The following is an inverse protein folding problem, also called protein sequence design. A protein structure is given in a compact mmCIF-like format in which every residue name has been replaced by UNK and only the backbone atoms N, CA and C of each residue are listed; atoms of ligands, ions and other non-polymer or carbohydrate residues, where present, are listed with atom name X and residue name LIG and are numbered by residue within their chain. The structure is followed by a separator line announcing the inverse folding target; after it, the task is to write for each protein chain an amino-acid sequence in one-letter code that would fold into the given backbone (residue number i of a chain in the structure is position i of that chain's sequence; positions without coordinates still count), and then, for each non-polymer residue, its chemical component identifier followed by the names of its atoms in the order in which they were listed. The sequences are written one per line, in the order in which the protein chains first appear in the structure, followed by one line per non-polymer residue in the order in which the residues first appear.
data_IF_111796784676
#
_entry.id   IF_111796784676
#
_cell.length_a   1.000
_cell.length_b   1.000
_cell.length_c   1.000
_cell.angle_alpha   90.00
_cell.angle_beta   90.00
_cell.angle_gamma   90.00
#
_symmetry.space_group_name_H-M   'P 1'
#
loop_
_entity.id
_entity.type
_entity.pdbx_description
1 polymer ?
#
# COMPACT_ATOMS: atom_id res chain seq x y z
N UNK A 1 -14.71 26.35 -7.74
CA UNK A 1 -12.85 26.35 -6.95
C UNK A 1 -12.45 25.08 -7.32
N UNK A 2 -12.68 24.17 -7.32
CA UNK A 2 -12.31 22.83 -7.08
C UNK A 2 -11.56 22.43 -8.49
N UNK A 3 -12.07 22.87 -9.86
CA UNK A 3 -12.22 22.68 -10.98
C UNK A 3 -10.40 22.82 -11.54
N UNK A 4 -9.72 23.99 -11.40
CA UNK A 4 -8.15 24.26 -11.79
C UNK A 4 -7.21 22.99 -10.81
N UNK A 5 -7.86 22.34 -9.86
CA UNK A 5 -6.92 21.60 -9.15
C UNK A 5 -6.37 20.69 -10.23
N UNK A 6 -7.56 19.73 -10.32
CA UNK A 6 -7.59 18.33 -10.60
C UNK A 6 -6.92 18.58 -12.25
N UNK A 7 -7.20 19.41 -13.14
CA UNK A 7 -6.58 19.75 -14.29
C UNK A 7 -5.25 19.87 -14.70
N UNK A 8 -4.77 20.45 -13.10
CA UNK A 8 -3.02 20.94 -13.25
C UNK A 8 -2.58 19.28 -13.48
N UNK A 9 -3.19 18.83 -12.42
CA UNK A 9 -2.60 17.17 -11.85
C UNK A 9 -2.67 16.60 -13.35
N UNK A 10 -3.97 16.07 -14.16
CA UNK A 10 -4.29 15.57 -15.22
C UNK A 10 -3.10 16.30 -16.62
N UNK A 11 -3.06 17.47 -16.26
CA UNK A 11 -1.97 18.51 -17.40
C UNK A 11 -0.47 17.20 -17.12
N UNK A 12 -0.07 17.98 -15.35
CA UNK A 12 1.02 17.03 -15.05
C UNK A 12 1.11 15.46 -15.55
N UNK A 13 0.49 14.46 -15.03
CA UNK A 13 0.59 13.01 -15.23
C UNK A 13 0.51 12.83 -16.67
N UNK A 14 0.15 14.05 -17.66
CA UNK A 14 0.07 13.70 -19.29
C UNK A 14 2.33 14.10 -19.59
N UNK A 15 2.39 15.39 -18.75
CA UNK A 15 4.02 15.52 -19.13
C UNK A 15 4.92 14.71 -18.67
N UNK A 16 4.43 14.02 -17.59
CA UNK A 16 5.34 13.23 -17.23
C UNK A 16 5.07 12.12 -17.52
N UNK A 17 4.29 11.53 -17.79
CA UNK A 17 4.24 10.08 -18.40
C UNK A 17 4.90 10.47 -20.13
N UNK A 18 4.65 11.22 -20.68
CA UNK A 18 5.41 11.31 -22.48
C UNK A 18 6.92 11.93 -22.08
N UNK A 19 7.65 12.06 -21.25
CA UNK A 19 8.82 12.49 -20.86
C UNK A 19 9.66 11.58 -19.94
N UNK A 20 9.00 10.17 -19.82
CA UNK A 20 9.50 9.41 -18.62
C UNK A 20 10.88 8.97 -18.98
N UNK A 21 11.87 8.79 -20.39
CA UNK A 21 13.80 8.70 -19.99
C UNK A 21 14.11 9.89 -19.53
N UNK A 22 13.70 11.25 -20.53
CA UNK A 22 13.98 12.34 -19.51
C UNK A 22 14.38 12.48 -18.47
N UNK A 23 12.80 12.17 -18.12
CA UNK A 23 12.73 12.48 -15.97
C UNK A 23 13.24 11.42 -15.41
N UNK A 24 13.54 9.83 -15.58
CA UNK A 24 14.30 9.20 -15.27
C UNK A 24 15.71 9.55 -14.94
N UNK A 25 16.50 9.63 -16.28
CA UNK A 25 17.73 10.28 -16.09
C UNK A 25 17.97 11.26 -15.27
N UNK A 26 17.31 12.25 -15.13
CA UNK A 26 17.13 13.83 -14.11
C UNK A 26 16.69 13.28 -12.78
N UNK A 27 16.31 12.63 -12.54
CA UNK A 27 16.01 11.88 -11.06
C UNK A 27 17.18 11.45 -11.03
N UNK A 28 17.83 10.29 -11.55
CA UNK A 28 19.13 9.62 -11.54
C UNK A 28 20.32 10.11 -11.08
N UNK A 29 20.29 11.56 -12.16
CA UNK A 29 21.24 12.65 -11.66
C UNK A 29 21.01 13.31 -10.47
N UNK A 30 20.46 13.77 -10.41
CA UNK A 30 20.14 14.31 -9.26
C UNK A 30 20.33 13.72 -7.79
N UNK A 31 19.79 12.53 -7.93
CA UNK A 31 20.14 11.15 -6.57
C UNK A 31 22.03 11.40 -6.31
N UNK A 32 22.58 11.33 -7.73
CA UNK A 32 23.88 10.29 -7.64
C UNK A 32 24.44 12.15 -7.41
N UNK A 33 24.13 13.31 -7.93
CA UNK A 33 25.16 14.57 -8.20
C UNK A 33 24.94 15.34 -6.27
N UNK A 34 23.84 14.49 -5.52
CA UNK A 34 23.53 14.92 -3.97
C UNK A 34 24.06 14.07 -3.28
N UNK A 35 23.96 12.40 -3.61
CA UNK A 35 24.50 11.77 -2.72
C UNK A 35 26.15 10.77 -3.32
N UNK A 36 26.93 11.39 -4.09
CA UNK A 36 28.30 11.22 -4.40
C UNK A 36 29.02 11.15 -3.36
N UNK A 37 28.89 12.50 -2.36
CA UNK A 37 29.85 12.25 -1.11
C UNK A 37 29.51 11.27 -0.49
N UNK A 38 28.39 10.78 -0.14
CA UNK A 38 28.12 9.88 1.19
C UNK A 38 28.70 8.94 1.51
N UNK A 39 29.09 8.00 2.58
CA UNK A 39 29.58 7.10 3.14
C UNK A 39 29.77 5.84 2.03
N UNK A 40 27.89 5.57 1.68
CA UNK A 40 27.68 4.67 1.09
C UNK A 40 28.54 4.63 -0.45
N UNK A 41 27.77 5.77 -1.30
CA UNK A 41 28.08 5.93 -2.69
C UNK A 41 29.41 5.98 -2.77
N UNK A 42 30.37 6.50 -2.00
CA UNK A 42 31.90 7.11 -2.29
C UNK A 42 32.64 5.62 -2.32
N UNK A 43 32.08 4.28 -1.82
CA UNK A 43 33.05 3.15 -1.84
C UNK A 43 32.58 2.64 -3.20
N UNK A 44 31.50 3.18 -3.99
CA UNK A 44 31.58 2.78 -5.37
C UNK A 44 31.59 3.43 -6.50
N UNK A 45 31.66 4.59 -6.30
CA UNK A 45 31.57 5.29 -7.64
C UNK A 45 32.75 6.37 -7.46
N UNK A 46 33.32 6.48 -6.23
CA UNK A 46 34.29 7.76 -5.66
C UNK A 46 33.97 9.17 -6.11
N UNK A 47 32.66 9.60 -6.19
CA UNK A 47 32.25 10.77 -6.72
C UNK A 47 32.29 11.15 -7.91
N UNK A 48 32.02 10.23 -8.88
CA UNK A 48 31.45 9.89 -9.98
C UNK A 48 29.59 9.69 -10.37
N UNK A 49 29.31 10.46 -11.30
CA UNK A 49 27.68 10.38 -11.20
C UNK A 49 27.33 10.41 -12.85
N UNK A 50 27.69 9.18 -13.26
CA UNK A 50 27.64 8.84 -15.06
C UNK A 50 26.30 7.73 -14.30
N UNK A 51 25.16 7.57 -15.10
CA UNK A 51 24.32 6.57 -15.26
C UNK A 51 25.42 4.97 -15.30
N UNK A 52 25.79 4.78 -16.14
CA UNK A 52 26.76 3.44 -16.78
C UNK A 52 27.14 3.36 -15.69
N UNK A 53 28.59 4.54 -14.90
CA UNK A 53 29.11 3.73 -13.87
C UNK A 53 28.31 3.79 -12.98
N UNK A 54 27.09 4.29 -12.25
CA UNK A 54 26.12 3.73 -11.49
C UNK A 54 25.54 2.22 -11.33
N UNK A 55 25.14 1.90 -12.76
CA UNK A 55 24.91 0.31 -13.21
C UNK A 55 25.53 -0.55 -12.94
N UNK A 56 27.02 -0.15 -13.38
CA UNK A 56 28.02 -1.26 -13.53
C UNK A 56 28.64 -0.86 -12.15
N UNK A 57 28.56 -0.30 -11.19
CA UNK A 57 29.29 -0.62 -9.51
C UNK A 57 29.03 -0.29 -8.98
N UNK A 58 27.38 0.02 -8.54
CA UNK A 58 26.50 0.00 -7.54
C UNK A 58 25.54 -1.28 -6.98
N UNK A 59 26.00 -2.04 -6.42
CA UNK A 59 25.16 -3.36 -6.52
C UNK A 59 23.90 -3.05 -6.48
N UNK A 60 22.72 -4.26 -6.82
CA UNK A 60 21.43 -4.30 -6.28
C UNK A 60 21.42 -5.00 -4.93
N UNK A 61 20.97 -4.14 -4.11
CA UNK A 61 20.87 -4.63 -2.77
C UNK A 61 19.59 -4.96 -1.79
N UNK A 62 19.22 -5.57 -0.61
CA UNK A 62 18.20 -5.60 0.41
C UNK A 62 18.40 -4.65 1.00
N UNK A 63 17.25 -4.89 1.58
CA UNK A 63 17.14 -4.24 3.43
C UNK A 63 18.29 -4.75 4.20
N UNK A 64 18.09 -5.93 4.28
CA UNK A 64 19.70 -6.53 5.23
C UNK A 64 21.04 -6.09 4.62
N UNK A 65 21.11 -5.88 3.42
CA UNK A 65 22.73 -5.21 3.16
C UNK A 65 22.57 -3.83 3.67
N UNK A 66 21.50 -2.75 3.78
CA UNK A 66 21.46 -1.78 3.88
C UNK A 66 21.14 -1.56 5.42
N UNK A 67 20.86 -2.49 6.55
CA UNK A 67 20.82 -2.31 7.77
C UNK A 67 21.94 -1.84 8.53
N UNK A 68 22.80 -2.15 8.22
CA UNK A 68 23.68 -1.80 9.38
C UNK A 68 24.12 0.22 9.27
N UNK A 69 23.83 0.36 7.92
CA UNK A 69 23.83 1.58 7.66
C UNK A 69 22.56 2.67 8.13
N UNK A 70 21.21 2.19 8.26
CA UNK A 70 20.21 2.60 8.34
C UNK A 70 20.09 2.62 10.09
N UNK A 71 20.52 1.55 11.19
CA UNK A 71 20.77 1.38 12.17
C UNK A 71 21.40 2.18 12.79
N UNK A 72 22.73 2.55 12.11
CA UNK A 72 24.05 3.73 13.03
C UNK A 72 23.09 5.40 12.71
N UNK A 73 22.44 5.55 11.79
CA UNK A 73 21.30 6.36 11.25
C UNK A 73 20.74 6.72 12.70
N UNK A 74 19.55 5.66 12.69
CA UNK A 74 19.01 5.53 13.88
C UNK A 74 19.61 5.52 15.18
N UNK A 75 20.55 5.21 15.55
CA UNK A 75 21.47 6.02 16.87
C UNK A 75 22.08 7.01 16.74
N UNK A 76 21.40 7.85 15.93
CA UNK A 76 21.88 9.05 15.88
C UNK A 76 23.38 9.65 15.53
N UNK A 77 24.14 8.81 14.19
CA UNK A 77 25.20 9.14 13.53
C UNK A 77 24.15 10.14 12.44
N UNK A 78 25.36 10.80 11.62
CA UNK A 78 25.02 11.28 10.37
C UNK A 78 23.91 10.92 9.29
N UNK A 79 23.31 11.52 8.81
CA UNK A 79 22.32 11.05 7.51
C UNK A 79 23.60 10.93 6.27
N UNK A 80 25.04 11.22 6.79
CA UNK A 80 25.60 11.27 4.90
C UNK A 80 26.13 9.88 4.93
N UNK A 81 25.93 8.80 6.09
CA UNK A 81 26.30 7.39 5.44
C UNK A 81 25.42 7.15 4.36
N UNK A 82 24.17 7.40 4.16
CA UNK A 82 23.10 7.18 3.07
C UNK A 82 22.69 7.91 2.26
N UNK A 83 22.66 9.45 2.92
CA UNK A 83 21.57 10.66 2.18
C UNK A 83 22.38 11.99 2.67
N UNK A 84 22.46 12.74 1.46
CA UNK A 84 23.55 14.20 1.56
C UNK A 84 22.64 15.03 2.82
N UNK A 85 21.24 14.62 2.53
CA UNK A 85 20.35 15.52 3.21
C UNK A 85 19.70 14.77 4.59
N UNK A 86 19.79 15.78 5.53
CA UNK A 86 19.01 14.93 6.80
C UNK A 86 18.11 14.37 6.76
N UNK A 87 17.88 13.25 7.64
CA UNK A 87 16.33 12.59 8.06
C UNK A 87 15.79 13.20 8.93
N UNK A 88 14.54 13.56 8.52
CA UNK A 88 13.71 14.19 9.21
C UNK A 88 12.98 13.19 10.30
N UNK A 89 13.19 11.43 9.79
CA UNK A 89 12.41 10.86 10.64
C UNK A 89 12.31 9.14 9.81
N UNK A 90 11.43 8.46 10.49
CA UNK A 90 11.46 6.68 10.43
C UNK A 90 10.20 6.68 9.51
N UNK A 91 9.81 6.10 8.95
CA UNK A 91 8.26 5.08 8.48
C UNK A 91 8.73 3.52 8.95
N UNK A 92 7.76 3.32 9.36
CA UNK A 92 8.11 1.34 9.99
C UNK A 92 7.19 1.09 8.39
N UNK A 93 7.69 0.29 8.23
CA UNK A 93 7.07 -0.93 7.03
C UNK A 93 6.39 -1.77 7.33
N UNK A 94 5.25 -2.39 7.29
CA UNK A 94 4.78 -3.64 7.40
C UNK A 94 5.61 -4.62 7.26
N UNK A 95 6.17 -4.64 6.46
CA UNK A 95 7.30 -5.68 6.77
C UNK A 95 8.47 -5.45 7.53
N UNK A 96 8.60 -7.05 7.95
CA UNK A 96 9.85 -7.44 9.14
C UNK A 96 11.10 -7.33 8.42
N UNK A 97 12.06 -6.97 9.19
CA UNK A 97 13.78 -7.83 8.93
C UNK A 97 14.14 -8.74 10.77
N UNK A 98 14.19 -9.72 10.65
CA UNK A 98 14.47 -10.32 11.96
C UNK A 98 13.51 -10.31 13.04
N UNK A 99 11.88 -10.02 11.90
CA UNK A 99 11.19 -9.70 13.31
C UNK A 99 10.63 -8.36 13.74
N UNK A 100 11.51 -7.51 13.40
CA UNK A 100 10.72 -5.96 13.78
C UNK A 100 10.86 -5.67 12.29
N UNK A 101 9.86 -4.49 12.55
CA UNK A 101 9.19 -3.29 11.01
C UNK A 101 10.96 -2.89 10.77
N UNK A 102 10.95 -2.86 9.22
CA UNK A 102 12.12 -2.24 8.44
C UNK A 102 11.76 -0.71 8.70
N UNK A 103 12.79 -0.24 9.11
CA UNK A 103 13.07 1.62 9.25
C UNK A 103 13.65 2.24 7.67
N UNK A 104 12.40 2.52 7.11
CA UNK A 104 12.75 3.92 6.12
C UNK A 104 13.08 5.01 6.29
N UNK A 105 13.85 5.92 5.55
CA UNK A 105 14.63 6.96 6.03
C UNK A 105 13.81 7.95 5.22
N UNK A 106 13.17 9.33 6.06
CA UNK A 106 12.66 9.95 5.45
C UNK A 106 13.12 11.54 5.34
N UNK A 107 13.11 11.94 3.93
CA UNK A 107 13.59 13.13 4.32
C UNK A 107 12.18 14.44 4.03
N UNK A 108 12.64 15.80 4.27
CA UNK A 108 11.73 16.50 3.64
C UNK A 108 11.51 16.72 2.02
N UNK A 109 12.39 16.38 1.46
CA UNK A 109 11.82 15.99 -0.24
C UNK A 109 10.89 15.08 -0.71
N UNK A 110 11.10 13.93 0.45
CA UNK A 110 10.01 12.40 0.11
C UNK A 110 8.83 12.94 0.50
N UNK A 111 8.50 13.99 1.55
CA UNK A 111 7.22 14.66 2.36
C UNK A 111 6.91 15.49 1.18
N UNK A 112 7.52 16.51 0.67
CA UNK A 112 7.42 17.20 -0.47
C UNK A 112 6.27 16.32 -2.08
N UNK A 113 7.24 15.23 -2.20
CA UNK A 113 7.01 14.18 -3.40
C UNK A 113 5.22 13.17 -2.50
N UNK A 114 5.24 13.24 -1.60
CA UNK A 114 4.07 12.79 -0.85
C UNK A 114 2.77 13.53 -1.03
N UNK A 115 3.17 14.63 -0.98
CA UNK A 115 1.95 16.14 -1.55
C UNK A 115 1.34 16.11 -2.90
N UNK A 116 2.58 16.29 -3.35
CA UNK A 116 2.30 16.46 -4.71
C UNK A 116 1.81 14.78 -5.02
N UNK A 117 1.94 13.86 -5.21
CA UNK A 117 1.16 12.57 -4.86
C UNK A 117 0.28 12.11 -5.01
N UNK A 118 -0.18 12.86 -3.58
CA UNK A 118 -1.74 12.77 -3.10
C UNK A 118 -2.76 13.80 -4.26
N UNK A 119 -1.88 14.57 -4.88
CA UNK A 119 -2.80 15.69 -5.92
C UNK A 119 -2.93 14.79 -6.96
N UNK A 120 -1.94 14.07 -7.55
CA UNK A 120 -1.50 13.23 -9.03
C UNK A 120 -2.91 12.15 -9.11
N UNK A 121 -3.33 11.41 -7.15
CA UNK A 121 -3.62 9.82 -7.72
C UNK A 121 -5.07 10.65 -7.19
N UNK A 122 -5.72 11.68 -7.17
CA UNK A 122 -6.60 12.30 -6.64
C UNK A 122 -7.54 12.63 -8.01
N UNK A 123 -6.40 13.07 -9.22
CA UNK A 123 -7.38 13.76 -9.99
C UNK A 123 -7.69 12.55 -11.51
N UNK A 124 -7.55 11.47 -11.85
CA UNK A 124 -8.15 10.49 -12.13
C UNK A 124 -9.79 10.13 -11.55
N UNK A 125 -10.00 10.39 -10.27
CA UNK A 125 -11.19 9.62 -9.77
C UNK A 125 -11.98 10.77 -9.74
N UNK A 126 -11.30 12.17 -9.71
CA UNK A 126 -12.10 13.45 -9.52
C UNK A 126 -12.30 13.88 -11.27
N UNK A 127 -11.98 13.28 -11.46
CA UNK A 127 -12.23 13.26 -13.40
C UNK A 127 -13.76 12.95 -13.57
N UNK A 128 -14.05 11.86 -12.94
CA UNK A 128 -15.15 11.15 -13.08
C UNK A 128 -16.47 11.33 -12.15
N UNK A 129 -16.20 12.52 -11.16
CA UNK A 129 -17.08 13.31 -10.48
C UNK A 129 -16.89 13.28 -9.02
N UNK A 130 -16.14 12.12 -8.78
CA UNK A 130 -16.08 11.92 -7.09
C UNK A 130 -15.17 13.20 -6.52
N UNK A 131 -16.34 13.69 -5.56
CA UNK A 131 -15.80 14.24 -4.68
C UNK A 131 -15.97 13.89 -3.10
N UNK A 132 -14.97 14.61 -2.14
CA UNK A 132 -15.00 13.83 -1.13
C UNK A 132 -14.46 12.79 -0.46
N UNK A 133 -13.69 12.68 0.63
CA UNK A 133 -12.42 11.57 0.71
C UNK A 133 -13.01 11.40 2.79
N UNK A 134 -13.39 10.41 3.18
CA UNK A 134 -13.25 9.67 4.37
C UNK A 134 -12.26 8.95 4.33
N UNK A 135 -11.69 8.84 5.39
CA UNK A 135 -11.11 7.26 5.83
C UNK A 135 -11.03 6.77 6.82
N UNK A 136 -11.00 5.21 7.17
CA UNK A 136 -11.32 4.82 8.10
C UNK A 136 -9.66 4.55 9.26
N UNK A 137 -9.34 4.84 9.83
CA UNK A 137 -8.02 4.67 10.50
C UNK A 137 -8.49 3.73 11.76
N UNK A 138 -7.51 2.93 12.18
CA UNK A 138 -8.03 1.93 13.00
C UNK A 138 -7.90 1.98 14.51
N UNK A 139 -6.69 3.30 15.30
CA UNK A 139 -7.39 4.20 16.36
C UNK A 139 -8.18 4.52 16.36
N UNK A 140 -9.64 4.35 16.32
CA UNK A 140 -10.73 5.24 16.38
C UNK A 140 -11.90 4.76 16.06
N UNK A 141 -11.70 4.05 15.42
CA UNK A 141 -12.99 3.34 14.89
C UNK A 141 -14.00 3.16 15.15
N UNK A 142 -14.25 2.95 16.27
CA UNK A 142 -15.83 3.42 16.61
C UNK A 142 -16.03 4.86 16.58
N UNK A 143 -15.65 5.64 17.19
CA UNK A 143 -15.75 7.35 16.59
C UNK A 143 -15.60 8.10 14.96
N UNK A 144 -15.08 6.97 14.27
CA UNK A 144 -14.82 7.07 12.93
C UNK A 144 -16.80 6.24 11.92
N UNK A 145 -16.97 5.70 12.30
CA UNK A 145 -18.22 5.17 12.06
C UNK A 145 -18.80 5.77 12.69
N UNK A 146 -19.38 6.21 13.87
CA UNK A 146 -20.01 7.55 14.52
C UNK A 146 -20.37 8.57 13.61
N UNK A 147 -19.04 9.27 13.74
CA UNK A 147 -19.32 10.15 12.18
C UNK A 147 -19.60 10.35 11.33
N UNK A 148 -19.06 9.03 10.60
CA UNK A 148 -18.98 8.45 8.92
C UNK A 148 -20.98 7.90 9.34
N UNK A 149 -21.64 7.33 10.35
CA UNK A 149 -22.80 7.52 10.45
C UNK A 149 -23.99 8.92 10.64
N UNK A 150 -23.23 9.83 10.94
CA UNK A 150 -23.85 10.83 11.29
C UNK A 150 -24.08 12.01 10.02
N UNK A 151 -23.03 11.84 9.00
CA UNK A 151 -23.05 12.29 7.91
C UNK A 151 -23.45 11.69 6.65
N UNK A 152 -24.01 10.79 7.21
CA UNK A 152 -24.27 9.43 5.94
C UNK A 152 -24.84 10.14 4.49
N UNK A 153 -25.76 10.89 4.61
CA UNK A 153 -25.79 11.37 3.37
C UNK A 153 -24.61 12.43 2.44
N UNK A 154 -23.98 12.71 3.33
CA UNK A 154 -22.69 13.72 2.35
C UNK A 154 -21.83 12.69 2.16
N UNK A 155 -21.50 11.27 2.47
CA UNK A 155 -20.77 10.49 2.40
C UNK A 155 -20.74 10.14 0.57
N UNK A 156 -19.71 10.51 0.03
CA UNK A 156 -19.33 9.87 -1.76
C UNK A 156 -18.47 8.41 -1.64
N UNK A 157 -17.18 8.52 -0.89
CA UNK A 157 -16.77 7.68 -0.39
C UNK A 157 -16.45 6.92 0.65
N UNK A 158 -16.53 5.22 0.78
CA UNK A 158 -15.99 4.76 1.78
C UNK A 158 -14.64 3.95 1.35
N UNK A 159 -13.97 3.52 2.66
CA UNK A 159 -12.98 2.89 2.00
C UNK A 159 -11.63 3.16 3.50
N UNK A 160 -10.76 2.56 3.01
CA UNK A 160 -9.25 2.67 3.94
C UNK A 160 -8.57 2.04 3.08
N UNK A 161 -7.35 1.93 3.28
CA UNK A 161 -5.95 1.29 2.71
C UNK A 161 -5.95 0.17 2.13
N UNK A 162 -6.48 -1.02 2.87
CA UNK A 162 -6.55 -2.37 2.56
C UNK A 162 -8.35 -2.89 2.53
N UNK A 163 -8.17 -3.79 1.69
CA UNK A 163 -9.57 -4.25 2.04
C UNK A 163 -9.97 -4.94 3.20
N UNK A 164 -8.93 -5.66 3.61
CA UNK A 164 -9.14 -6.50 4.61
C UNK A 164 -9.53 -4.90 5.89
N UNK A 165 -9.23 -3.77 6.02
CA UNK A 165 -9.44 -2.76 7.13
C UNK A 165 -11.01 -2.62 6.82
N UNK A 166 -11.51 -2.59 5.43
CA UNK A 166 -12.65 -2.00 5.29
C UNK A 166 -13.56 -3.41 5.41
N UNK A 167 -13.45 -4.18 5.58
CA UNK A 167 -13.84 -5.44 5.99
C UNK A 167 -14.09 -5.43 7.69
N UNK A 168 -12.93 -5.36 8.47
CA UNK A 168 -12.57 -4.95 9.88
C UNK A 168 -13.75 -3.98 10.07
N UNK A 169 -13.90 -2.94 9.39
CA UNK A 169 -14.92 -1.85 9.55
C UNK A 169 -16.13 -2.19 9.88
N UNK A 170 -16.64 -2.66 8.87
CA UNK A 170 -17.79 -3.22 8.52
C UNK A 170 -18.66 -4.20 9.39
N UNK A 171 -17.59 -5.53 10.07
CA UNK A 171 -17.63 -6.35 10.90
C UNK A 171 -17.73 -5.53 12.58
N UNK A 172 -17.11 -4.53 12.49
CA UNK A 172 -17.04 -3.69 13.84
C UNK A 172 -18.56 -2.92 13.92
N UNK A 173 -18.69 -2.37 12.75
CA UNK A 173 -20.17 -1.82 12.65
C UNK A 173 -21.05 -3.00 12.52
N UNK A 174 -21.13 -4.44 12.31
CA UNK A 174 -21.99 -5.62 12.94
C UNK A 174 -22.39 -6.27 14.32
N UNK A 175 -20.70 -5.46 15.40
CA UNK A 175 -21.45 -5.61 16.08
C UNK A 175 -20.88 -4.79 17.42
N UNK A 176 -21.17 -3.36 16.77
CA UNK A 176 -21.19 -2.38 17.46
C UNK A 176 -22.98 -1.37 16.87
N UNK A 177 -23.48 -1.56 16.11
CA UNK A 177 -24.77 -0.86 15.60
C UNK A 177 -25.49 -0.16 16.81
N UNK A 178 -25.70 -1.01 17.61
CA UNK A 178 -26.93 -0.83 18.72
C UNK A 178 -25.99 0.59 19.43
N UNK A 179 -24.40 0.27 20.01
CA UNK A 179 -24.47 1.31 20.90
C UNK A 179 -24.52 2.30 20.00
N UNK A 180 -23.74 2.38 18.70
CA UNK A 180 -23.93 3.59 17.70
C UNK A 180 -24.79 4.20 17.77
N UNK A 181 -25.98 3.41 17.28
CA UNK A 181 -27.47 4.31 17.50
C UNK A 181 -27.76 4.95 18.68
N UNK A 182 -27.40 4.46 19.30
CA UNK A 182 -28.15 4.87 21.31
C UNK A 182 -26.87 5.97 21.49
N UNK A 183 -25.89 6.22 20.69
CA UNK A 183 -25.04 7.65 21.11
C UNK A 183 -25.33 8.28 19.90
N UNK A 184 -25.89 8.44 18.75
CA UNK A 184 -26.32 8.83 17.50
C UNK A 184 -27.92 9.57 18.24
N UNK A 185 -28.82 8.94 19.05
CA UNK A 185 -29.79 9.14 19.14
C UNK A 185 -30.06 10.23 20.25
N UNK A 186 -28.93 10.15 21.47
CA UNK A 186 -29.15 10.94 22.98
C UNK A 186 -28.15 11.81 22.96
N UNK A 187 -27.07 12.00 21.52
CA UNK A 187 -26.58 12.99 21.01
C UNK A 187 -24.86 12.82 22.43
N UNK A 188 -24.41 11.88 22.49
CA UNK A 188 -23.91 11.56 23.99
C UNK A 188 -22.54 10.59 23.62
N UNK A 189 -21.48 10.99 23.27
CA UNK A 189 -19.97 9.67 22.97
C UNK A 189 -20.32 8.53 24.57
N UNK A 190 -20.24 7.73 24.21
CA UNK A 190 -19.86 6.25 25.01
C UNK A 190 -18.78 6.23 25.78
N UNK A 191 -19.09 6.47 27.11
CA UNK A 191 -18.13 6.61 28.38
C UNK A 191 -16.51 6.12 28.52
N UNK A 192 -16.67 4.80 27.82
CA UNK A 192 -15.15 3.85 27.52
C UNK A 192 -14.44 4.60 26.73
N UNK A 193 -15.28 5.55 25.59
CA UNK A 193 -14.00 6.50 24.79
C UNK A 193 -13.02 7.16 25.91
N UNK A 194 -12.17 7.24 26.48
CA UNK A 194 -11.38 7.85 27.33
C UNK A 194 -10.37 8.65 26.55
N UNK A 195 -10.10 8.56 25.35
CA UNK A 195 -9.56 9.56 24.53
C UNK A 195 -9.91 10.96 24.47
N UNK A 196 -9.15 11.66 24.84
CA UNK A 196 -9.75 13.62 24.68
C UNK A 196 -9.77 13.87 23.37
N UNK A 197 -8.86 13.34 22.49
CA UNK A 197 -9.23 13.80 21.09
C UNK A 197 -9.81 13.41 20.22
N UNK A 198 -10.75 12.41 20.65
CA UNK A 198 -12.04 11.71 20.18
C UNK A 198 -12.92 12.39 21.06
N UNK A 199 -13.21 12.61 21.81
CA UNK A 199 -14.33 13.67 22.67
C UNK A 199 -14.39 15.03 22.00
N UNK A 200 -13.06 15.49 21.98
CA UNK A 200 -13.94 17.35 21.51
C UNK A 200 -13.89 17.12 19.74
N UNK A 201 -13.40 15.99 19.27
CA UNK A 201 -13.95 15.85 17.94
C UNK A 201 -15.33 16.13 17.67
N UNK A 202 -15.81 15.00 18.70
CA UNK A 202 -17.36 14.20 18.68
C UNK A 202 -17.90 15.51 19.11
N UNK A 203 -17.91 16.02 20.11
CA UNK A 203 -18.59 17.01 20.85
C UNK A 203 -18.90 18.05 19.60
N UNK A 204 -17.99 18.40 18.40
CA UNK A 204 -18.25 19.49 17.81
C UNK A 204 -19.29 19.13 16.76
N UNK A 205 -19.68 17.54 16.56
CA UNK A 205 -20.42 17.59 15.82
C UNK A 205 -21.69 16.29 15.99
N UNK A 206 -21.82 16.03 17.18
CA UNK A 206 -22.59 15.69 17.60
C UNK A 206 -23.99 16.17 18.19
N UNK A 207 -24.85 16.15 17.58
CA UNK A 207 -26.35 16.32 18.15
C UNK A 207 -27.23 15.38 18.25
N UNK A 208 -28.40 15.42 19.31
CA UNK A 208 -29.33 14.25 19.78
C UNK A 208 -30.04 14.32 18.34
N UNK A 209 -29.98 13.19 17.51
CA UNK A 209 -31.08 12.58 16.34
C UNK A 209 -31.32 11.55 15.99
N UNK A 210 -32.87 11.66 17.09
CA UNK A 210 -33.49 10.48 16.98
C UNK A 210 -33.87 9.31 15.81
N UNK A 211 -34.25 9.89 14.42
CA UNK A 211 -34.94 9.57 13.69
C UNK A 211 -34.41 9.12 12.56
N UNK A 212 -32.46 9.55 12.51
CA UNK A 212 -31.44 8.78 12.25
C UNK A 212 -31.12 8.02 12.80
N UNK A 213 -31.18 7.62 14.16
CA UNK A 213 -30.47 6.89 14.95
C UNK A 213 -31.84 5.48 14.44
N UNK A 214 -33.02 5.59 14.29
CA UNK A 214 -33.91 4.81 14.41
C UNK A 214 -34.27 4.27 12.92
N UNK A 215 -33.60 5.41 12.16
CA UNK A 215 -33.49 4.73 10.84
C UNK A 215 -32.45 3.71 10.55
N UNK A 216 -31.06 3.72 11.06
CA UNK A 216 -29.87 2.96 10.95
C UNK A 216 -30.10 1.92 11.79
N UNK A 217 -30.73 2.02 12.54
CA UNK A 217 -31.11 0.75 13.51
C UNK A 217 -32.38 -0.24 12.78
N UNK A 218 -33.35 0.41 12.12
CA UNK A 218 -33.62 -0.28 10.85
C UNK A 218 -33.13 -1.21 9.72
N UNK A 219 -31.74 -0.42 9.27
CA UNK A 219 -31.27 -0.92 8.15
C UNK A 219 -30.00 -2.10 8.80
N UNK A 220 -29.34 -1.73 9.80
CA UNK A 220 -28.88 -2.79 10.49
C UNK A 220 -29.86 -4.10 11.25
N UNK A 221 -30.82 -4.00 11.65
CA UNK A 221 -31.50 -4.91 12.09
C UNK A 221 -32.26 -5.78 11.40
N UNK A 222 -31.47 -6.04 9.83
CA UNK A 222 -31.89 -6.73 9.17
C UNK A 222 -31.49 -8.21 9.06
N UNK A 223 -32.23 -9.10 8.60
CA UNK A 223 -31.67 -10.54 8.77
C UNK A 223 -30.21 -10.39 8.17
N UNK A 224 -30.02 -10.01 6.89
CA UNK A 224 -28.74 -9.93 6.28
C UNK A 224 -28.26 -8.43 5.33
N UNK A 225 -26.80 -8.28 5.79
CA UNK A 225 -26.66 -7.56 5.45
C UNK A 225 -26.05 -7.28 4.02
N UNK A 226 -26.16 -7.89 3.19
CA UNK A 226 -25.94 -7.92 1.75
C UNK A 226 -26.41 -6.40 1.31
N UNK A 227 -25.45 -5.84 0.83
CA UNK A 227 -25.86 -4.31 0.41
C UNK A 227 -25.56 -3.34 1.11
N UNK A 228 -25.07 -3.78 2.84
CA UNK A 228 -25.29 -2.69 3.83
C UNK A 228 -24.80 -1.36 3.69
N UNK A 229 -23.15 -1.26 3.13
CA UNK A 229 -22.47 -0.04 2.65
C UNK A 229 -23.48 0.60 2.33
N UNK A 230 -24.29 0.60 0.55
CA UNK A 230 -25.45 1.29 0.01
C UNK A 230 -26.25 1.65 0.76
N UNK A 231 -27.14 0.80 1.83
CA UNK A 231 -27.87 1.03 2.69
C UNK A 231 -27.63 2.24 3.67
N UNK A 232 -26.70 1.98 4.27
CA UNK A 232 -26.43 2.97 5.46
C UNK A 232 -25.48 4.15 4.76
N UNK A 233 -24.76 4.20 3.26
CA UNK A 233 -24.57 5.13 2.83
C UNK A 233 -24.57 5.41 1.54
N UNK A 234 -26.09 6.11 1.03
CA UNK A 234 -27.08 5.83 -0.28
C UNK A 234 -26.36 7.53 -1.08
N UNK A 235 -25.64 8.06 -0.90
CA UNK A 235 -24.70 8.93 -1.55
C UNK A 235 -23.72 7.93 -2.20
N UNK A 236 -23.04 7.07 -1.78
CA UNK A 236 -21.88 6.23 -1.68
C UNK A 236 -21.51 5.78 -3.29
N UNK A 237 -20.24 6.29 -3.90
CA UNK A 237 -20.04 5.94 -5.15
C UNK A 237 -18.90 4.58 -5.65
N UNK A 238 -18.12 4.78 -4.58
CA UNK A 238 -17.60 4.03 -5.07
C UNK A 238 -16.69 3.27 -3.59
N UNK A 239 -15.87 2.03 -3.38
CA UNK A 239 -14.95 1.35 -2.33
C UNK A 239 -14.09 1.68 -2.59
N UNK A 240 -13.05 2.82 -1.27
CA UNK A 240 -11.35 2.60 -2.21
C UNK A 240 -10.70 1.89 -0.84
N UNK A 241 -10.15 0.78 -1.64
CA UNK A 241 -9.65 0.12 -0.94
C UNK A 241 -8.68 -0.69 -2.19
N UNK A 242 -6.86 -1.10 -1.89
CA UNK A 242 -6.22 -2.18 -2.30
C UNK A 242 -7.10 -3.15 -1.95
N UNK A 243 -7.14 -4.04 -3.50
CA UNK A 243 -7.66 -5.06 -3.76
C UNK A 243 -7.35 -6.08 -4.68
N UNK A 244 -5.59 -5.62 -5.09
CA UNK A 244 -4.76 -6.16 -5.34
C UNK A 244 -3.79 -7.52 -5.08
N UNK A 245 -3.27 -8.27 -5.60
CA UNK A 245 -2.35 -9.12 -4.86
C UNK A 245 -3.08 -10.20 -3.90
N UNK A 246 -2.88 -10.37 -2.59
CA UNK A 246 -3.43 -11.18 -1.76
C UNK A 246 -4.61 -10.65 -1.27
N UNK A 247 -5.00 -9.09 -1.80
CA UNK A 247 -6.09 -8.82 -0.99
C UNK A 247 -7.34 -8.55 -1.77
N UNK A 248 -7.01 -9.50 -3.00
CA UNK A 248 -7.78 -9.76 -3.81
C UNK A 248 -9.02 -11.28 -3.34
N UNK A 249 -8.69 -11.84 -2.35
CA UNK A 249 -9.29 -13.21 -1.36
C UNK A 249 -10.51 -12.07 -0.60
N UNK A 250 -10.56 -11.10 -0.39
CA UNK A 250 -11.51 -10.55 0.38
C UNK A 250 -12.80 -10.09 -0.79
N UNK A 251 -12.47 -10.10 -1.95
CA UNK A 251 -13.40 -9.04 -2.76
C UNK A 251 -14.91 -9.76 -2.95
N UNK A 252 -14.81 -11.24 -2.91
CA UNK A 252 -16.24 -11.56 -2.87
C UNK A 252 -17.11 -11.47 -1.64
N UNK A 253 -16.45 -10.85 -0.66
CA UNK A 253 -17.11 -10.73 0.84
C UNK A 253 -17.12 -8.88 0.94
N UNK A 254 -16.60 -8.78 0.00
CA UNK A 254 -16.68 -6.64 0.01
C UNK A 254 -17.49 -6.62 -1.40
N UNK A 255 -17.93 -7.96 -2.21
CA UNK A 255 -19.02 -7.70 -3.10
C UNK A 255 -20.38 -7.63 -2.65
N UNK A 256 -20.60 -8.71 -1.33
CA UNK A 256 -21.39 -9.05 -0.60
C UNK A 256 -21.72 -7.83 0.08
N UNK A 257 -20.79 -6.84 0.99
CA UNK A 257 -21.40 -6.17 1.76
C UNK A 257 -21.69 -4.71 0.48
N UNK A 258 -21.17 -4.69 -0.23
CA UNK A 258 -21.47 -3.04 -1.18
C UNK A 258 -22.11 -3.38 -2.30
N UNK A 259 -22.53 -4.28 -2.91
CA UNK A 259 -23.33 -4.72 -3.56
C UNK A 259 -23.15 -3.75 -4.77
N UNK A 260 -22.68 -3.46 -5.47
CA UNK A 260 -22.52 -2.99 -6.93
C UNK A 260 -21.85 -1.53 -7.34
N UNK A 261 -21.29 -1.21 -5.74
CA UNK A 261 -20.08 -0.16 -5.70
C UNK A 261 -19.00 -0.84 -6.55
N UNK A 262 -18.19 -0.23 -7.07
CA UNK A 262 -17.48 -0.52 -7.70
C UNK A 262 -16.07 -0.44 -6.53
N UNK A 263 -15.09 -1.17 -6.13
CA UNK A 263 -13.62 -1.18 -5.80
C UNK A 263 -13.04 -0.98 -6.70
N UNK A 264 -12.50 0.21 -6.06
CA UNK A 264 -11.35 0.90 -7.11
C UNK A 264 -9.91 1.34 -5.69
N UNK A 265 -8.63 0.27 -6.46
CA UNK A 265 -7.15 0.99 -6.08
C UNK A 265 -7.01 1.83 -6.86
N UNK A 266 -6.38 2.67 -6.13
CA UNK A 266 -5.77 4.15 -6.92
C UNK A 266 -4.85 4.08 -7.42
N UNK A 267 -3.78 3.83 -6.35
CA UNK A 267 -2.35 3.90 -6.54
C UNK A 267 -1.47 2.71 -5.71
N UNK A 268 -0.51 2.41 -6.24
CA UNK A 268 0.67 1.37 -6.23
C UNK A 268 1.77 1.93 -5.38
N UNK A 269 2.09 1.60 -3.94
CA UNK A 269 3.11 2.30 -3.12
C UNK A 269 4.24 0.89 -2.82
N UNK A 270 5.05 0.76 -2.39
CA UNK A 270 5.94 0.22 -1.08
C UNK A 270 6.65 0.58 -0.41
N UNK A 271 7.04 0.40 0.76
CA UNK A 271 7.74 0.84 1.81
C UNK A 271 8.64 1.98 1.42
N UNK A 272 10.06 1.50 0.69
CA UNK A 272 10.89 1.96 -0.09
C UNK A 272 10.24 3.25 -0.98
N UNK A 273 9.38 3.56 -1.59
CA UNK A 273 9.07 4.38 -2.80
C UNK A 273 7.60 4.29 -3.02
N UNK A 274 6.63 5.71 -2.88
CA UNK A 274 5.98 5.48 -3.81
C UNK A 274 5.96 5.87 -5.77
N UNK A 275 4.96 4.74 -5.93
CA UNK A 275 5.51 4.41 -7.37
C UNK A 275 4.57 4.99 -8.19
N UNK A 276 3.26 4.35 -8.63
CA UNK A 276 2.72 4.51 -9.44
C UNK A 276 0.99 4.97 -8.86
N UNK A 277 0.46 5.63 -10.10
CA UNK A 277 -1.34 5.81 -10.08
C UNK A 277 -1.72 4.68 -10.86
N UNK A 278 -3.55 4.20 -10.36
CA UNK A 278 -4.57 3.78 -11.91
C UNK A 278 -5.02 4.81 -12.52
N UNK A 279 -4.67 5.15 -13.39
CA UNK A 279 -5.30 5.92 -14.25
C UNK A 279 -6.81 5.41 -15.02
N UNK A 280 -7.49 4.71 -14.51
CA UNK A 280 -8.60 3.76 -15.01
C UNK A 280 -9.15 3.08 -13.57
N UNK A 281 -9.81 3.90 -12.75
CA UNK A 281 -9.80 3.92 -11.43
C UNK A 281 -11.13 2.61 -11.13
N UNK A 282 -12.16 2.29 -12.44
CA UNK A 282 -13.23 1.75 -12.25
C UNK A 282 -13.30 1.02 -13.10
N UNK A 283 -12.31 0.17 -13.30
CA UNK A 283 -11.66 -1.28 -13.84
C UNK A 283 -11.96 -2.19 -12.71
N UNK A 284 -12.45 -3.63 -13.31
CA UNK A 284 -12.61 -4.83 -12.41
C UNK A 284 -11.07 -4.62 -11.77
N UNK A 285 -10.92 -5.15 -10.07
CA UNK A 285 -10.31 -5.13 -9.39
C UNK A 285 -8.87 -6.21 -10.25
N UNK A 286 -9.58 -7.30 -11.00
CA UNK A 286 -8.70 -7.64 -11.77
C UNK A 286 -7.77 -7.60 -12.70
N UNK A 287 -8.19 -6.62 -12.96
CA UNK A 287 -7.39 -5.60 -14.80
C UNK A 287 -6.80 -4.62 -14.15
N UNK A 288 -6.86 -4.32 -13.09
CA UNK A 288 -6.22 -3.27 -12.19
C UNK A 288 -4.14 -3.00 -12.73
N UNK A 289 -4.07 -2.19 -13.52
CA UNK A 289 -3.20 -1.78 -13.79
C UNK A 289 -2.37 -0.22 -13.05
N UNK A 290 -1.25 -0.36 -12.74
CA UNK A 290 -0.83 0.97 -12.27
C UNK A 290 0.33 1.89 -13.14
N UNK A 291 0.56 3.06 -13.23
CA UNK A 291 1.17 3.61 -14.24
C UNK A 291 2.25 4.39 -13.59
N UNK A 292 3.58 4.08 -13.73
CA UNK A 292 4.17 4.64 -12.79
C UNK A 292 4.37 6.03 -13.12
N UNK A 293 5.30 6.88 -12.34
CA UNK A 293 5.32 8.03 -12.38
C UNK A 293 6.84 8.78 -12.17
N UNK A 294 7.43 9.09 -13.18
CA UNK A 294 8.73 8.67 -13.19
C UNK A 294 9.64 10.02 -12.42
N UNK A 295 9.21 10.79 -11.94
CA UNK A 295 10.02 11.71 -10.88
C UNK A 295 9.78 11.42 -9.43
N UNK A 296 9.14 9.74 -9.47
CA UNK A 296 8.68 9.98 -8.03
C UNK A 296 10.14 9.09 -7.19
N UNK A 297 10.42 8.00 -7.88
CA UNK A 297 12.10 7.42 -7.84
C UNK A 297 12.86 7.21 -9.28
N UNK A 298 13.79 6.55 -8.99
CA UNK A 298 14.69 6.04 -9.88
C UNK A 298 14.41 4.11 -10.14
N UNK A 299 13.87 3.72 -11.16
CA UNK A 299 13.06 2.69 -11.46
C UNK A 299 13.67 1.52 -12.02
N UNK A 300 14.05 0.64 -11.77
CA UNK A 300 14.91 -0.21 -12.34
C UNK A 300 14.04 -1.94 -11.87
N UNK A 301 14.35 -2.67 -13.14
CA UNK A 301 13.77 -3.88 -13.03
C UNK A 301 14.53 -5.01 -13.18
N UNK A 302 14.36 -5.95 -12.19
CA UNK A 302 15.34 -7.14 -12.58
C UNK A 302 13.97 -8.21 -13.30
N UNK A 303 14.57 -8.99 -14.78
CA UNK A 303 13.72 -9.99 -15.27
C UNK A 303 13.36 -11.23 -14.45
N UNK A 304 11.96 -11.60 -14.89
CA UNK A 304 11.87 -12.53 -13.77
C UNK A 304 11.34 -13.91 -14.85
N UNK A 305 12.12 -15.02 -14.75
CA UNK A 305 11.90 -16.21 -15.51
C UNK A 305 10.46 -16.47 -15.51
N UNK A 306 9.54 -16.73 -15.87
CA UNK A 306 8.30 -17.71 -15.78
C UNK A 306 8.22 -18.80 -16.40
N UNK A 307 8.11 -19.60 -15.04
CA UNK A 307 8.78 -21.42 -14.96
C UNK A 307 7.18 -21.63 -16.38
N UNK A 308 6.58 -21.11 -16.87
CA UNK A 308 5.87 -21.76 -17.63
C UNK A 308 6.46 -21.76 -19.07
N UNK A 309 7.47 -21.03 -19.52
CA UNK A 309 8.37 -21.31 -20.25
C UNK A 309 9.31 -22.53 -20.43
N UNK A 310 8.42 -23.96 -20.65
CA UNK A 310 9.06 -25.07 -21.15
C UNK A 310 9.69 -25.12 -21.99
N UNK A 311 11.31 -24.55 -22.52
CA UNK A 311 12.10 -24.40 -23.01
C UNK A 311 13.45 -24.89 -21.90
N UNK A 312 13.67 -26.02 -22.05
CA UNK A 312 15.10 -26.16 -21.39
C UNK A 312 16.19 -25.80 -22.77
N UNK A 313 16.62 -24.68 -22.62
CA UNK A 313 17.76 -24.14 -23.42
C UNK A 313 18.42 -23.93 -22.31
N UNK A 314 19.58 -24.86 -21.53
CA UNK A 314 20.73 -24.63 -21.16
C UNK A 314 21.69 -23.58 -21.69
N UNK A 315 21.42 -22.42 -21.65
CA UNK A 315 22.94 -21.16 -21.53
C UNK A 315 22.49 -20.20 -20.72
N UNK A 316 23.61 -20.99 -19.17
CA UNK A 316 23.62 -19.50 -18.85
C UNK A 316 24.97 -18.26 -19.32
N UNK A 317 24.23 -17.73 -20.55
CA UNK A 317 24.78 -16.52 -20.70
C UNK A 317 24.54 -15.27 -19.71
N UNK A 318 25.38 -14.53 -19.50
CA UNK A 318 25.47 -13.67 -18.41
C UNK A 318 24.52 -12.12 -18.73
N UNK A 319 23.40 -12.89 -19.67
CA UNK A 319 22.59 -11.58 -20.28
C UNK A 319 21.31 -11.08 -18.97
N UNK A 320 21.06 -12.33 -18.65
CA UNK A 320 19.85 -12.67 -17.79
C UNK A 320 19.84 -11.66 -16.27
N UNK A 321 20.87 -11.17 -16.30
CA UNK A 321 21.04 -10.53 -14.97
C UNK A 321 20.97 -8.93 -14.89
N UNK A 322 20.57 -8.27 -16.01
CA UNK A 322 20.79 -7.09 -16.44
C UNK A 322 19.42 -6.13 -15.95
N UNK A 323 20.11 -5.32 -14.93
CA UNK A 323 18.44 -4.38 -14.77
C UNK A 323 18.24 -3.66 -15.74
N UNK A 324 16.97 -3.38 -16.39
CA UNK A 324 16.20 -3.20 -17.03
C UNK A 324 15.04 -2.22 -16.68
N UNK A 325 16.00 -1.04 -17.58
CA UNK A 325 14.90 0.62 -17.50
C UNK A 325 13.78 1.06 -17.52
N UNK A 326 13.09 1.84 -16.56
CA UNK A 326 11.78 1.91 -16.59
C UNK A 326 11.05 1.87 -18.50
N UNK A 327 11.74 2.64 -19.21
CA UNK A 327 11.03 2.69 -20.56
C UNK A 327 11.46 1.58 -21.54
N UNK A 328 12.01 0.80 -21.09
CA UNK A 328 12.59 -0.79 -21.86
C UNK A 328 12.21 -2.28 -21.06
N UNK A 329 11.02 -1.84 -20.14
CA UNK A 329 10.16 -2.96 -20.15
C UNK A 329 9.51 -3.40 -20.84
N UNK A 330 9.79 -4.83 -21.09
CA UNK A 330 8.31 -5.56 -21.98
C UNK A 330 6.94 -5.97 -22.12
N UNK A 331 5.96 -5.76 -22.82
CA UNK A 331 4.66 -5.99 -22.37
C UNK A 331 4.65 -7.45 -22.32
N UNK A 332 3.65 -7.88 -21.25
CA UNK A 332 3.93 -9.15 -20.94
C UNK A 332 4.87 -9.80 -20.14
N UNK A 333 6.02 -9.46 -20.17
CA UNK A 333 6.85 -9.40 -19.67
C UNK A 333 6.82 -9.68 -17.57
N UNK A 334 7.10 -10.54 -16.98
CA UNK A 334 7.29 -10.10 -15.00
C UNK A 334 8.91 -10.18 -14.96
N UNK A 335 8.81 -9.08 -14.28
CA UNK A 335 10.05 -8.56 -13.76
C UNK A 335 9.80 -7.79 -12.06
N UNK A 336 10.68 -8.00 -11.36
CA UNK A 336 11.12 -7.65 -9.68
C UNK A 336 11.14 -6.23 -9.96
N UNK A 337 11.17 -5.14 -9.18
CA UNK A 337 11.29 -3.94 -8.94
C UNK A 337 12.19 -3.60 -8.20
N UNK A 338 13.10 -3.19 -8.44
CA UNK A 338 14.44 -2.51 -8.02
C UNK A 338 14.08 -1.05 -7.84
N UNK A 339 14.11 0.10 -6.82
CA UNK A 339 14.06 1.21 -6.46
C UNK A 339 15.55 1.64 -5.83
N UNK A 340 15.97 2.76 -6.80
CA UNK A 340 17.18 3.49 -6.28
C UNK A 340 18.45 2.11 -5.99
N UNK A 341 18.79 0.78 -6.77
CA UNK A 341 19.28 -0.24 -6.61
C UNK A 341 19.04 -0.83 -4.97
N UNK A 342 17.89 -0.56 -4.74
CA UNK A 342 17.00 -1.48 -3.56
C UNK A 342 16.31 -2.42 -4.24
N UNK A 343 16.16 -3.59 -4.22
CA UNK A 343 15.23 -4.76 -4.73
C UNK A 343 13.86 -4.92 -3.28
N UNK A 344 12.96 -4.36 -3.76
CA UNK A 344 11.72 -4.32 -3.19
C UNK A 344 10.97 -5.66 -3.08
N UNK A 345 11.35 -6.77 -4.03
CA UNK A 345 10.61 -8.19 -3.80
C UNK A 345 9.22 -8.04 -4.59
N UNK A 346 8.80 -7.09 -5.06
CA UNK A 346 7.37 -6.89 -5.66
C UNK A 346 7.48 -7.80 -7.16
N UNK A 347 7.00 -8.62 -7.59
CA UNK A 347 6.65 -9.35 -9.01
C UNK A 347 5.73 -8.37 -9.49
N UNK A 348 5.71 -7.81 -10.87
CA UNK A 348 4.81 -6.97 -11.74
C UNK A 348 5.20 -7.30 -12.90
N UNK A 349 4.17 -7.91 -13.46
CA UNK A 349 3.44 -8.13 -14.99
C UNK A 349 3.30 -6.56 -15.60
N UNK A 350 4.12 -6.12 -16.98
CA UNK A 350 3.98 -5.42 -17.67
C UNK A 350 2.94 -5.14 -18.53
N UNK A 351 1.31 -4.50 -18.40
CA UNK A 351 -0.27 -4.51 -18.57
C UNK A 351 -0.19 -3.46 -20.11
N UNK A 352 1.05 -2.90 -20.02
CA UNK A 352 0.71 -1.51 -21.21
C UNK A 352 1.52 -0.36 -20.98
N UNK A 353 1.65 0.40 -21.87
CA UNK A 353 1.92 1.75 -21.92
C UNK A 353 0.67 2.88 -22.14
N UNK A 354 1.29 4.14 -20.96
CA UNK A 354 0.68 5.39 -21.41
C UNK A 354 1.21 6.37 -21.58
N UNK A 355 0.73 7.04 -22.62
CA UNK A 355 2.18 7.39 -23.61
C UNK A 355 3.77 6.68 -23.31
N UNK A 356 4.40 7.24 -22.95
CA UNK A 356 5.83 6.34 -22.80
C UNK A 356 6.36 5.86 -21.41
N UNK A 357 5.22 6.20 -20.31
CA UNK A 357 5.33 5.21 -19.07
C UNK A 357 4.65 3.97 -19.02
N UNK A 358 5.38 3.10 -18.58
CA UNK A 358 4.68 1.60 -18.29
C UNK A 358 3.75 1.74 -17.25
N UNK A 359 2.58 0.95 -17.49
CA UNK A 359 1.48 0.69 -16.18
C UNK A 359 1.70 -1.51 -16.27
N UNK A 360 1.81 -1.44 -15.37
CA UNK A 360 2.03 -2.59 -14.46
C UNK A 360 0.99 -3.36 -13.44
N UNK A 361 1.00 -4.54 -13.68
CA UNK A 361 0.01 -5.27 -12.98
C UNK A 361 0.92 -5.62 -11.54
N UNK A 362 0.03 -6.17 -10.54
CA UNK A 362 0.84 -6.90 -9.29
C UNK A 362 0.91 -8.10 -9.57
N UNK A 363 1.79 -8.80 -9.29
CA UNK A 363 1.53 -9.85 -9.59
C UNK A 363 2.01 -11.14 -8.15
N UNK A 364 2.92 -10.65 -7.42
CA UNK A 364 3.07 -11.45 -6.34
C UNK A 364 4.21 -10.78 -5.31
N UNK A 365 4.33 -10.60 -4.33
CA UNK A 365 5.96 -10.50 -3.91
C UNK A 365 6.12 -11.61 -3.05
N UNK A 366 7.74 -11.84 -3.69
CA UNK A 366 8.27 -12.74 -3.33
C UNK A 366 8.95 -13.18 -1.80
N UNK A 367 9.30 -14.20 -1.48
CA UNK A 367 8.84 -14.48 -0.15
C UNK A 367 7.55 -14.74 1.05
N UNK A 368 6.54 -14.34 0.26
CA UNK A 368 5.26 -14.19 1.35
C UNK A 368 4.58 -15.40 0.96
N UNK A 369 4.49 -16.00 2.56
CA UNK A 369 3.64 -17.23 2.39
C UNK A 369 2.10 -17.26 3.03
N UNK A 370 2.27 -16.21 3.83
CA UNK A 370 0.59 -16.11 4.57
C UNK A 370 0.42 -14.39 4.98
N UNK A 371 -0.64 -13.90 4.56
CA UNK A 371 -0.90 -12.44 5.06
C UNK A 371 -2.45 -12.37 4.76
N UNK A 372 -2.73 -12.07 6.26
CA UNK A 372 -4.30 -11.55 6.09
C UNK A 372 -4.42 -10.23 6.27
N UNK A 373 -3.32 -9.46 6.75
CA UNK A 373 -3.77 -7.90 6.68
C UNK A 373 -2.51 -6.88 6.17
N UNK A 374 -1.70 -6.11 6.98
CA UNK A 374 -0.69 -5.60 6.76
C UNK A 374 0.70 -6.73 6.16
N UNK A 375 0.76 -7.45 7.87
CA UNK A 375 1.49 -8.59 7.77
C UNK A 375 2.47 -9.75 6.63
N UNK A 376 3.33 -9.49 6.57
CA UNK A 376 4.09 -10.15 5.47
C UNK A 376 4.53 -11.29 5.95
N UNK A 377 4.40 -12.84 6.24
CA UNK A 377 5.09 -13.94 7.24
C UNK A 377 5.73 -15.27 5.38
N UNK A 378 7.29 -14.89 5.94
CA UNK A 378 8.05 -15.33 5.06
C UNK A 378 7.88 -17.07 5.59
N UNK A 379 8.61 -17.77 4.56
CA UNK A 379 8.94 -19.40 4.73
C UNK A 379 9.32 -19.40 6.30
N UNK A 380 10.65 -18.51 6.04
CA UNK A 380 11.52 -18.71 7.29
C UNK A 380 10.97 -18.12 8.77
N UNK A 381 10.13 -16.82 8.86
CA UNK A 381 9.29 -16.68 9.65
C UNK A 381 8.28 -17.32 10.20
N UNK A 382 7.73 -18.66 9.78
CA UNK A 382 6.77 -19.32 9.92
C UNK A 382 7.61 -20.99 10.20
N UNK A 383 8.83 -21.01 9.31
CA UNK A 383 9.63 -21.95 10.18
C UNK A 383 9.99 -21.50 11.60
N UNK A 384 10.41 -20.52 11.92
CA UNK A 384 11.49 -20.14 13.01
C UNK A 384 9.77 -20.33 14.21
N UNK A 385 8.62 -19.97 13.62
CA UNK A 385 7.58 -19.78 14.92
C UNK A 385 7.34 -20.90 14.67
N UNK A 386 7.28 -22.10 14.33
CA UNK A 386 7.10 -23.27 14.22
C UNK A 386 8.13 -24.33 15.36
N UNK A 387 9.54 -23.87 14.73
CA UNK A 387 10.71 -24.01 15.94
C UNK A 387 10.41 -24.21 17.25
N UNK A 388 10.14 -22.46 17.33
CA UNK A 388 9.59 -22.26 18.87
C UNK A 388 9.27 -22.95 19.66
N UNK A 389 7.64 -23.28 18.57
CA UNK A 389 6.38 -23.64 19.08
C UNK A 389 6.22 -25.49 19.59
N UNK A 390 7.40 -26.38 18.76
CA UNK A 390 8.46 -27.37 18.83
C UNK A 390 8.83 -27.64 19.91
N UNK A 391 9.45 -26.45 20.52
CA UNK A 391 10.53 -26.53 21.58
C UNK A 391 9.73 -26.61 23.33
N UNK A 392 7.87 -26.50 22.84
CA UNK A 392 7.68 -26.78 24.17
C UNK A 392 6.94 -28.18 24.10
N UNK A 393 6.98 -28.62 22.50
CA UNK A 393 6.13 -30.22 22.59
C UNK A 393 7.34 -31.14 23.40
N UNK A 394 8.21 -31.20 22.89
CA UNK A 394 9.71 -32.36 23.27
C UNK A 394 9.57 -32.10 24.39
N UNK A 395 9.42 -31.70 25.92
CA UNK A 395 9.25 -31.87 27.06
C UNK A 395 7.51 -32.84 27.49
N UNK A 396 7.25 -32.93 26.65
CA UNK A 396 5.83 -33.95 26.43
C UNK A 396 6.19 -35.25 25.49
N UNK A 397 6.85 -35.09 24.93
CA UNK A 397 7.26 -36.54 24.05
C UNK A 397 6.72 -36.26 22.58
N UNK A 398 6.27 -35.37 22.36
CA UNK A 398 5.25 -35.85 21.06
C UNK A 398 6.36 -35.30 19.95
N UNK A 399 5.93 -35.78 18.72
CA UNK A 399 7.11 -35.27 17.71
C UNK A 399 6.12 -34.79 16.64
N UNK A 400 6.63 -33.94 16.14
CA UNK A 400 5.96 -32.47 15.25
C UNK A 400 6.44 -33.44 13.55
N UNK A 401 6.07 -34.30 12.84
CA UNK A 401 6.46 -35.10 11.48
C UNK A 401 6.17 -33.76 10.04
N UNK A 402 5.01 -33.09 10.21
CA UNK A 402 5.19 -32.41 9.08
C UNK A 402 3.88 -31.01 9.56
N UNK A 403 4.01 -29.78 8.70
CA UNK A 403 3.17 -28.59 8.92
C UNK A 403 2.43 -28.08 7.26
N UNK A 404 1.82 -27.57 7.07
CA UNK A 404 1.61 -27.11 5.87
C UNK A 404 0.65 -25.72 6.96
N UNK A 405 0.53 -24.40 5.90
CA UNK A 405 -0.30 -23.73 6.55
C UNK A 405 -0.94 -22.77 6.25
N UNK A 406 -2.09 -22.11 6.13
CA UNK A 406 -3.31 -21.65 4.83
C UNK A 406 -3.69 -20.72 5.89
N UNK A 407 -4.17 -19.37 5.09
CA UNK A 407 -5.06 -18.07 5.39
C UNK A 407 -6.31 -18.27 5.49
N UNK A 408 -6.91 -18.86 6.62
CA UNK A 408 -8.57 -18.74 6.95
C UNK A 408 -8.99 -17.30 6.81
N UNK A 409 -10.58 -16.93 5.97
CA UNK A 409 -10.70 -15.76 5.60
C UNK A 409 -12.30 -15.76 5.92
N UNK A 410 -12.94 -17.08 6.43
CA UNK A 410 -14.24 -17.62 6.83
C UNK A 410 -14.84 -16.64 7.85
N UNK A 411 -13.59 -16.49 8.59
CA UNK A 411 -13.54 -15.45 10.37
C UNK A 411 -13.42 -13.97 10.02
N UNK A 412 -13.52 -13.06 10.65
CA UNK A 412 -13.18 -11.95 10.50
C UNK A 412 -13.22 -11.83 12.35
N UNK A 413 -11.60 -11.28 12.21
CA UNK A 413 -10.78 -10.77 11.45
C UNK A 413 -10.52 -12.37 11.22
N UNK A 414 -9.54 -12.56 9.21
CA UNK A 414 -9.18 -13.92 9.61
C UNK A 414 -7.76 -13.97 9.80
N UNK A 415 -7.00 -15.20 9.83
CA UNK A 415 -5.93 -15.90 10.76
C UNK A 415 -5.81 -17.20 10.05
N UNK A 416 -4.47 -17.17 10.58
CA UNK A 416 -3.58 -18.12 10.29
C UNK A 416 -3.94 -19.64 11.04
N UNK A 417 -3.80 -20.70 9.84
CA UNK A 417 -4.39 -22.28 10.39
C UNK A 417 -3.26 -22.63 9.76
#
# INVERSE_FOLDING_TARGET
MATNGYECGLKLIKELTTNTEQIQDEVLREILSQNAGTEYLRVFLHGQTEKQLSKKNVPVVTYEDLKPYIDRIANRETSEILLAKPVTGFYLSSETSGGQPKLILVTAKYQKKGALYGTLNQSPTMRRGCQGWFTLCICGAYCQLLLGLIQRDEVITVGSIFASTVLRGIKFLENHWQELCYDIKTGRLSDWITDSGCRDAASLVMKPNPEQADLIENICNCKSWEGIVRKLWPKARYIYCVCTGIMRQYIAELEFYCRGLPLVSTSYACSEAICGINLEPLRKPCDVSYTFLPNMAYFEFLPVKNERDGSIEMKSNNEDTELVDLVNVKVGQCYELVVSTCAVGDVLMVSGFYNNAPQFQFVERKNVILSVDQEKTSETDLFKAITEAKALLDPLGFILTEYTSYVDTSSAPGHYV
#
